data_IF_630137908135
#
_entry.id   IF_630137908135
#
_cell.length_a   1.000
_cell.length_b   1.000
_cell.length_c   1.000
_cell.angle_alpha   90.00
_cell.angle_beta   90.00
_cell.angle_gamma   90.00
#
_symmetry.space_group_name_H-M   'P 1'
#
loop_
_entity.id
_entity.type
_entity.pdbx_description
1 polymer ?
#
# COMPACT_ATOMS: atom_id res chain seq x y z
N UNK A 1 -59.25 23.53 18.86
CA UNK A 1 -58.42 23.48 17.41
C UNK A 1 -56.69 23.71 17.61
N UNK A 2 -56.21 22.24 17.98
CA UNK A 2 -55.22 21.70 16.87
C UNK A 2 -53.91 22.48 16.72
N UNK A 3 -52.83 21.93 16.13
CA UNK A 3 -52.37 20.51 16.10
C UNK A 3 -50.65 20.42 16.55
N UNK A 4 -50.18 19.52 16.69
CA UNK A 4 -49.10 19.02 17.11
C UNK A 4 -47.83 19.09 16.86
N UNK A 5 -46.31 19.57 17.57
CA UNK A 5 -45.16 19.23 16.81
C UNK A 5 -45.22 17.71 17.72
N UNK A 6 -44.83 16.94 17.02
CA UNK A 6 -44.57 15.16 16.56
C UNK A 6 -42.87 15.45 16.78
N UNK A 7 -42.32 15.30 18.29
CA UNK A 7 -40.97 14.53 18.26
C UNK A 7 -41.35 12.82 18.49
N UNK A 8 -40.80 11.79 17.34
CA UNK A 8 -40.41 10.71 17.43
C UNK A 8 -39.37 10.53 19.17
N UNK A 9 -40.20 9.32 19.99
CA UNK A 9 -39.29 9.42 20.89
C UNK A 9 -39.18 7.82 20.65
N UNK A 10 -37.69 7.31 19.60
CA UNK A 10 -36.95 6.54 19.64
C UNK A 10 -37.26 5.02 21.26
N UNK A 11 -37.57 4.12 20.92
CA UNK A 11 -37.27 2.99 22.16
C UNK A 11 -36.16 2.44 21.97
N UNK A 12 -35.00 2.85 23.24
CA UNK A 12 -34.06 2.16 23.12
C UNK A 12 -33.97 0.46 23.13
N UNK A 13 -33.18 -0.15 22.29
CA UNK A 13 -32.95 -1.60 22.11
C UNK A 13 -32.66 -2.39 23.59
N UNK A 14 -32.38 -1.81 24.45
CA UNK A 14 -31.90 -2.12 25.92
C UNK A 14 -33.35 -2.27 26.89
N UNK A 15 -34.40 -1.74 26.72
CA UNK A 15 -35.41 -1.73 26.98
C UNK A 15 -36.32 -3.11 26.75
N UNK A 16 -36.16 -3.49 25.64
CA UNK A 16 -36.78 -5.15 24.69
C UNK A 16 -36.27 -6.32 25.62
N UNK A 17 -34.89 -6.66 25.64
CA UNK A 17 -34.11 -7.40 26.77
C UNK A 17 -34.43 -7.69 28.10
N UNK A 18 -34.92 -6.95 28.89
CA UNK A 18 -34.83 -6.53 29.83
C UNK A 18 -36.44 -7.09 30.72
N UNK A 19 -37.44 -7.60 29.44
CA UNK A 19 -39.02 -7.89 29.90
C UNK A 19 -39.15 -9.51 29.41
N UNK A 20 -37.89 -10.50 29.23
CA UNK A 20 -38.44 -11.65 28.77
C UNK A 20 -38.38 -12.77 30.11
N UNK A 21 -37.86 -11.83 31.67
CA UNK A 21 -37.39 -13.29 32.47
C UNK A 21 -38.30 -13.21 33.58
N UNK A 22 -39.41 -12.63 33.86
CA UNK A 22 -40.54 -12.56 34.68
C UNK A 22 -41.69 -13.18 34.37
N UNK A 23 -42.24 -14.32 33.81
CA UNK A 23 -43.42 -14.80 34.71
C UNK A 23 -43.59 -16.23 34.78
N UNK A 24 -43.48 -16.68 35.55
CA UNK A 24 -43.78 -17.77 36.49
C UNK A 24 -44.84 -18.57 37.19
N UNK A 25 -45.47 -19.57 36.88
CA UNK A 25 -46.27 -20.50 37.53
C UNK A 25 -46.88 -20.86 36.55
N UNK A 26 -47.84 -22.13 36.12
CA UNK A 26 -48.03 -23.31 37.28
C UNK A 26 -47.85 -24.78 36.99
N UNK A 27 -47.62 -25.69 37.64
CA UNK A 27 -47.37 -27.05 37.85
C UNK A 27 -48.38 -27.58 36.61
N UNK A 28 -47.72 -29.16 35.60
CA UNK A 28 -48.72 -30.44 36.14
C UNK A 28 -47.84 -31.65 34.95
N UNK A 29 -47.24 -32.47 35.93
CA UNK A 29 -46.84 -33.88 35.29
C UNK A 29 -46.30 -33.94 33.95
N UNK A 30 -45.14 -34.41 34.16
CA UNK A 30 -44.61 -35.33 33.24
C UNK A 30 -45.14 -36.37 31.99
N UNK A 31 -45.07 -36.62 31.11
CA UNK A 31 -44.85 -37.72 30.31
C UNK A 31 -43.35 -37.92 29.75
N UNK A 32 -42.93 -38.90 29.74
CA UNK A 32 -41.75 -39.37 29.52
C UNK A 32 -41.83 -39.44 27.90
N UNK A 33 -42.06 -38.64 27.10
CA UNK A 33 -42.23 -38.64 25.67
C UNK A 33 -41.20 -37.65 25.12
N UNK A 34 -39.74 -37.49 25.05
CA UNK A 34 -38.82 -36.67 24.28
C UNK A 34 -37.65 -37.33 24.36
N UNK A 35 -37.28 -38.74 24.29
CA UNK A 35 -35.96 -39.29 24.07
C UNK A 35 -35.77 -39.39 22.48
N UNK A 36 -34.85 -38.41 22.44
CA UNK A 36 -34.31 -37.98 20.52
C UNK A 36 -34.49 -37.14 20.37
N UNK A 37 -34.17 -36.05 20.97
CA UNK A 37 -33.35 -34.72 20.40
C UNK A 37 -31.40 -35.45 20.93
N UNK A 38 -31.01 -36.32 19.67
CA UNK A 38 -29.43 -36.25 19.72
C UNK A 38 -29.06 -35.07 19.50
N UNK A 39 -28.82 -34.36 20.64
CA UNK A 39 -28.05 -32.70 20.92
C UNK A 39 -26.89 -33.02 19.88
N UNK A 40 -26.91 -33.14 18.29
CA UNK A 40 -25.37 -33.10 17.73
C UNK A 40 -24.30 -31.99 18.43
N UNK A 41 -23.71 -32.41 19.47
CA UNK A 41 -22.53 -31.60 19.60
C UNK A 41 -21.85 -31.26 18.29
N UNK A 42 -21.82 -29.91 18.24
CA UNK A 42 -21.33 -29.76 16.88
C UNK A 42 -20.02 -29.47 18.02
N UNK A 43 -18.96 -30.44 17.58
CA UNK A 43 -17.44 -30.22 17.95
C UNK A 43 -17.04 -29.72 17.18
N UNK A 44 -17.53 -28.06 17.31
CA UNK A 44 -16.53 -26.76 16.75
C UNK A 44 -15.07 -26.92 17.54
N UNK A 45 -14.36 -27.90 16.80
CA UNK A 45 -12.94 -28.00 16.56
C UNK A 45 -12.58 -26.19 16.45
N UNK A 46 -11.78 -26.21 17.52
CA UNK A 46 -11.16 -24.74 17.12
C UNK A 46 -10.54 -25.23 16.18
N UNK A 47 -9.92 -24.18 15.16
CA UNK A 47 -9.52 -24.01 13.92
C UNK A 47 -7.87 -24.72 14.44
N UNK A 48 -7.88 -25.43 13.77
CA UNK A 48 -6.43 -26.12 14.13
C UNK A 48 -5.47 -24.91 13.31
N UNK A 49 -4.76 -24.01 14.28
CA UNK A 49 -3.62 -23.01 13.36
C UNK A 49 -2.78 -23.46 12.56
N UNK A 50 -2.42 -25.18 12.92
CA UNK A 50 -1.76 -25.82 11.59
C UNK A 50 -2.13 -26.53 10.98
N UNK A 51 -3.60 -26.45 10.81
CA UNK A 51 -4.39 -27.19 9.68
C UNK A 51 -3.80 -26.29 8.01
N UNK A 52 -2.99 -27.32 7.33
CA UNK A 52 -2.26 -26.62 6.01
C UNK A 52 -3.61 -26.11 5.35
N UNK A 53 -3.28 -24.19 5.18
CA UNK A 53 -4.25 -23.79 3.68
C UNK A 53 -4.84 -24.97 2.84
N UNK A 54 -5.78 -25.04 2.65
CA UNK A 54 -5.99 -25.61 1.41
C UNK A 54 -5.63 -24.71 0.11
N UNK A 55 -4.95 -25.20 -0.98
CA UNK A 55 -4.88 -23.95 -1.96
C UNK A 55 -3.56 -23.27 -2.19
N UNK A 56 -3.13 -23.39 -0.89
CA UNK A 56 -1.55 -23.20 -1.26
C UNK A 56 -0.34 -23.77 -2.14
N UNK A 57 0.45 -23.06 -3.24
CA UNK A 57 1.11 -23.44 -3.95
C UNK A 57 2.77 -22.96 -3.62
N UNK A 58 4.10 -23.95 -3.94
CA UNK A 58 4.84 -23.40 -4.11
C UNK A 58 5.44 -22.19 -4.91
N UNK A 59 6.15 -21.14 -4.89
CA UNK A 59 6.32 -20.16 -6.14
C UNK A 59 7.97 -19.69 -5.70
N UNK A 60 8.97 -19.39 -6.68
CA UNK A 60 10.19 -19.12 -6.20
C UNK A 60 9.94 -17.94 -7.35
N UNK A 61 10.16 -16.93 -6.22
CA UNK A 61 10.27 -15.40 -6.28
C UNK A 61 12.11 -14.97 -6.40
N UNK A 62 12.46 -14.44 -7.51
CA UNK A 62 13.60 -13.32 -7.40
C UNK A 62 13.65 -11.89 -7.03
N UNK A 63 13.99 -12.00 -5.61
CA UNK A 63 13.72 -10.45 -5.34
C UNK A 63 15.26 -10.28 -4.61
N UNK A 64 15.72 -8.84 -4.80
CA UNK A 64 16.78 -8.32 -4.81
C UNK A 64 18.06 -9.07 -5.22
N UNK A 65 18.02 -9.46 -6.40
CA UNK A 65 19.12 -10.76 -6.66
C UNK A 65 19.07 -12.03 -5.97
N UNK A 66 17.93 -12.57 -5.03
CA UNK A 66 17.77 -13.73 -4.41
C UNK A 66 16.90 -14.45 -4.51
N UNK A 67 16.62 -15.54 -4.40
CA UNK A 67 15.77 -16.54 -5.31
C UNK A 67 15.49 -17.34 -3.70
N UNK A 68 13.76 -17.03 -3.09
CA UNK A 68 13.26 -16.98 -2.27
C UNK A 68 11.73 -18.15 -3.19
N UNK A 69 11.54 -19.29 -2.14
CA UNK A 69 10.86 -20.22 -2.48
C UNK A 69 9.80 -20.03 -1.09
N UNK A 70 8.82 -19.54 -1.29
CA UNK A 70 7.49 -19.42 -0.69
C UNK A 70 6.31 -20.54 -1.02
N UNK A 71 5.56 -20.38 0.12
CA UNK A 71 4.39 -21.35 -0.14
C UNK A 71 3.03 -20.94 0.31
N UNK A 72 2.53 -20.02 -0.73
CA UNK A 72 1.19 -19.01 -0.90
C UNK A 72 -0.32 -19.58 -1.56
N UNK A 73 -1.09 -18.79 -0.95
CA UNK A 73 -2.20 -19.24 -1.80
C UNK A 73 -2.19 -18.01 -2.75
N UNK A 74 -3.11 -18.80 -4.41
CA UNK A 74 -3.21 -18.07 -5.58
C UNK A 74 -3.49 -15.96 -5.45
N UNK A 75 -4.62 -15.97 -4.19
CA UNK A 75 -4.57 -14.83 -4.31
C UNK A 75 -4.03 -13.84 -3.53
N UNK A 76 -2.57 -14.42 -2.69
CA UNK A 76 -1.84 -13.42 -1.97
C UNK A 76 -1.04 -12.37 -2.79
N UNK A 77 -1.29 -11.08 -2.36
CA UNK A 77 -0.68 -10.06 -3.16
C UNK A 77 0.82 -9.79 -2.52
N UNK A 78 1.60 -9.75 -3.82
CA UNK A 78 3.12 -9.82 -3.69
C UNK A 78 4.06 -8.03 -2.41
N UNK A 79 3.36 -7.78 -2.30
CA UNK A 79 2.80 -6.36 -1.22
C UNK A 79 3.45 -7.38 0.28
N UNK A 80 2.19 -8.44 0.33
CA UNK A 80 2.22 -9.33 1.42
C UNK A 80 3.47 -10.27 1.70
N UNK A 81 3.74 -11.40 0.38
CA UNK A 81 4.63 -11.90 0.31
C UNK A 81 6.32 -11.33 1.12
N UNK A 82 5.84 -10.18 0.42
CA UNK A 82 7.62 -9.41 0.83
C UNK A 82 7.65 -8.91 2.35
N UNK A 83 6.45 -8.86 2.80
CA UNK A 83 6.59 -7.72 4.27
C UNK A 83 6.30 -8.95 5.54
N UNK A 84 5.49 -9.86 5.14
CA UNK A 84 4.63 -10.40 5.95
C UNK A 84 4.99 -12.16 5.91
N UNK A 85 5.60 -12.99 4.70
CA UNK A 85 6.24 -13.56 4.99
C UNK A 85 8.07 -13.97 5.00
N UNK A 86 8.87 -12.66 4.00
CA UNK A 86 9.95 -12.46 4.38
C UNK A 86 10.68 -11.44 4.65
N UNK A 87 9.63 -10.71 5.35
CA UNK A 87 10.22 -9.66 6.40
C UNK A 87 10.78 -8.80 5.68
N UNK A 88 10.66 -8.11 4.73
CA UNK A 88 11.39 -7.35 3.72
C UNK A 88 10.63 -6.22 3.86
N UNK A 89 10.54 -5.59 4.82
CA UNK A 89 9.63 -4.61 5.17
C UNK A 89 9.07 -3.12 4.49
N UNK A 90 10.13 -2.97 4.16
CA UNK A 90 10.76 -1.63 3.19
C UNK A 90 9.75 -1.04 2.32
N UNK A 91 8.94 -2.06 1.67
CA UNK A 91 7.76 -1.65 0.82
C UNK A 91 6.57 -1.62 1.97
N UNK A 92 5.94 -0.77 1.34
CA UNK A 92 4.74 0.23 2.14
C UNK A 92 3.51 -0.39 1.63
N UNK A 93 2.38 -1.20 2.59
CA UNK A 93 1.10 -1.08 2.23
C UNK A 93 0.21 -0.26 3.39
N UNK A 94 -0.16 1.27 1.98
CA UNK A 94 -0.51 2.47 2.78
C UNK A 94 -2.21 2.08 2.34
N UNK A 95 -2.65 1.68 1.39
CA UNK A 95 -3.82 1.92 0.83
C UNK A 95 -5.05 0.31 0.49
N UNK A 96 -3.65 -0.43 0.24
CA UNK A 96 -4.09 -1.81 -0.43
C UNK A 96 -5.37 -1.41 -1.69
N UNK A 97 -5.39 -0.72 -2.36
CA UNK A 97 -6.12 -0.55 -3.50
C UNK A 97 -5.65 0.39 -4.75
N UNK A 98 -4.71 0.35 -4.74
CA UNK A 98 -3.67 0.73 -5.64
C UNK A 98 -3.61 2.46 -5.96
N UNK A 99 -3.91 2.95 -4.31
CA UNK A 99 -4.60 4.80 -4.39
C UNK A 99 -3.16 5.56 -4.19
N UNK A 100 -2.21 4.95 -3.27
CA UNK A 100 -1.20 5.66 -2.87
C UNK A 100 -0.02 5.35 -3.33
N UNK A 101 0.65 4.59 -4.12
CA UNK A 101 1.99 4.51 -4.52
C UNK A 101 3.28 4.18 -3.39
N UNK A 102 2.35 3.96 -2.26
CA UNK A 102 3.56 3.45 -0.92
C UNK A 102 4.32 1.78 -1.12
N UNK A 103 3.56 1.10 -2.22
CA UNK A 103 3.01 0.25 -2.39
C UNK A 103 4.77 -0.51 -3.61
N UNK A 104 5.40 0.92 -4.55
CA UNK A 104 5.88 1.03 -5.34
C UNK A 104 6.73 -0.02 -5.51
N UNK A 105 7.42 -1.37 -6.21
CA UNK A 105 8.89 -1.82 -6.19
C UNK A 105 8.35 -1.91 -7.52
N UNK A 106 10.03 -2.60 -7.86
CA UNK A 106 10.25 -2.87 -9.52
C UNK A 106 10.39 -4.40 -9.92
N UNK A 107 9.76 -4.21 -11.01
CA UNK A 107 9.38 -6.21 -11.26
C UNK A 107 9.85 -5.67 -12.79
N UNK A 108 11.13 -6.76 -13.01
CA UNK A 108 11.66 -6.58 -14.44
C UNK A 108 12.52 -4.71 -15.41
N UNK A 109 12.43 -4.16 -14.16
CA UNK A 109 12.47 -2.72 -14.50
C UNK A 109 11.78 -1.85 -14.28
N UNK A 110 10.37 -2.07 -14.31
CA UNK A 110 8.90 -1.44 -14.43
C UNK A 110 8.35 -1.06 -13.23
N UNK A 111 8.34 -0.21 -12.15
CA UNK A 111 7.17 0.01 -11.34
C UNK A 111 6.15 -0.43 -11.50
N UNK A 112 5.74 -1.22 -10.29
CA UNK A 112 4.60 -1.55 -10.26
C UNK A 112 3.77 -1.58 -8.45
N UNK A 113 2.40 -1.47 -8.86
CA UNK A 113 1.97 -1.48 -7.59
C UNK A 113 1.89 -2.68 -6.76
N UNK A 114 2.72 -3.32 -5.99
CA UNK A 114 2.79 -4.61 -5.43
C UNK A 114 1.65 -4.83 -4.42
N UNK A 115 0.50 -3.83 -4.04
CA UNK A 115 -0.73 -4.39 -3.91
C UNK A 115 -1.97 -4.89 -5.06
N UNK A 116 -1.60 -4.48 -6.33
CA UNK A 116 -2.66 -4.68 -7.16
C UNK A 116 -2.04 -6.35 -7.72
N UNK A 117 -0.63 -6.89 -7.67
CA UNK A 117 -0.28 -7.59 -8.19
C UNK A 117 -0.20 -9.15 -7.28
N UNK A 118 -0.10 -9.92 -8.34
CA UNK A 118 -0.60 -11.20 -7.21
C UNK A 118 0.74 -12.31 -7.42
N UNK A 119 1.45 -12.48 -6.08
CA UNK A 119 3.11 -13.24 -6.09
C UNK A 119 3.01 -14.05 -7.28
N UNK A 120 1.77 -15.04 -6.96
CA UNK A 120 2.14 -16.30 -8.21
C UNK A 120 2.19 -15.68 -9.85
N UNK A 121 2.05 -14.51 -10.00
CA UNK A 121 2.34 -14.21 -11.46
C UNK A 121 3.37 -13.73 -11.37
N UNK A 122 4.33 -13.58 -10.23
CA UNK A 122 5.63 -12.78 -10.50
C UNK A 122 6.78 -14.13 -10.37
N UNK A 123 6.68 -15.30 -10.42
CA UNK A 123 7.71 -16.28 -10.76
C UNK A 123 9.00 -16.00 -11.94
N UNK A 124 9.40 -16.43 -11.47
CA UNK A 124 10.92 -16.13 -12.43
C UNK A 124 11.16 -14.62 -13.22
N UNK A 125 10.48 -13.74 -12.30
CA UNK A 125 10.69 -12.41 -12.81
C UNK A 125 11.55 -11.65 -12.04
N UNK A 126 12.02 -10.64 -11.91
CA UNK A 126 13.18 -10.10 -11.07
C UNK A 126 12.35 -8.84 -10.49
N UNK A 127 12.82 -9.14 -9.32
CA UNK A 127 11.66 -7.85 -8.47
C UNK A 127 12.60 -7.51 -7.90
N UNK A 128 13.01 -5.83 -7.24
CA UNK A 128 13.53 -4.92 -6.98
C UNK A 128 12.59 -4.00 -5.72
N UNK A 129 12.81 -4.38 -4.55
CA UNK A 129 12.85 -3.09 -3.85
C UNK A 129 13.01 -2.16 -3.14
N UNK A 130 13.23 -1.37 -2.21
CA UNK A 130 13.46 0.02 -1.52
C UNK A 130 15.15 -0.93 -1.16
N UNK A 131 15.10 -2.25 -0.58
CA UNK A 131 16.05 -2.32 0.15
C UNK A 131 17.36 -3.47 -1.23
N UNK A 132 16.73 -3.47 -1.99
CA UNK A 132 17.87 -3.80 -3.41
C UNK A 132 18.45 -2.43 -4.04
N UNK A 133 17.89 -1.49 -4.22
CA UNK A 133 18.73 -0.10 -4.30
C UNK A 133 19.39 0.07 -3.76
N UNK A 134 19.82 -0.22 -2.51
CA UNK A 134 21.18 0.58 -1.65
C UNK A 134 20.78 0.16 0.17
N UNK A 135 21.75 0.39 0.75
CA UNK A 135 21.61 0.00 1.86
C UNK A 135 22.27 1.27 2.82
N UNK A 136 22.11 1.18 4.06
CA UNK A 136 22.98 1.91 4.91
C UNK A 136 24.64 2.45 4.66
N UNK A 137 25.62 1.73 4.31
CA UNK A 137 26.53 1.38 3.63
C UNK A 137 26.94 2.18 2.41
N UNK A 138 26.29 1.45 1.01
CA UNK A 138 26.19 2.17 0.30
C UNK A 138 24.79 2.24 -0.27
N UNK A 139 24.61 3.82 -0.51
CA UNK A 139 23.09 4.43 -1.18
C UNK A 139 23.05 4.75 -2.39
N UNK A 140 22.31 4.20 -3.32
CA UNK A 140 22.05 4.44 -4.49
C UNK A 140 22.03 6.13 -4.89
N UNK A 141 22.19 7.18 -5.97
CA UNK A 141 22.22 8.33 -6.40
C UNK A 141 20.73 9.05 -5.90
N UNK A 142 19.60 7.74 -6.29
CA UNK A 142 18.18 8.67 -6.02
C UNK A 142 18.35 8.98 -4.15
N UNK A 143 18.61 7.85 -3.54
CA UNK A 143 18.69 7.89 -2.17
C UNK A 143 19.19 8.82 -1.41
N UNK A 144 20.68 9.23 -2.27
CA UNK A 144 21.45 10.01 -1.48
C UNK A 144 20.59 11.93 -1.57
N UNK A 145 20.07 11.77 -3.19
CA UNK A 145 19.51 12.78 -4.13
C UNK A 145 18.11 13.16 -2.76
N UNK A 146 17.37 12.30 -2.11
CA UNK A 146 16.32 12.23 -1.71
C UNK A 146 16.66 13.06 0.00
N UNK A 147 17.53 12.49 0.45
CA UNK A 147 18.37 12.81 1.28
C UNK A 147 18.98 14.39 1.52
N UNK A 148 19.37 14.45 0.98
CA UNK A 148 20.19 15.87 0.53
C UNK A 148 19.23 17.35 0.24
N UNK A 149 17.81 17.05 -0.45
CA UNK A 149 16.74 17.91 -0.75
C UNK A 149 16.03 17.82 -0.13
N UNK A 150 16.00 17.05 1.27
CA UNK A 150 14.86 16.53 2.34
C UNK A 150 13.52 16.32 1.74
N UNK A 151 13.65 15.19 0.78
CA UNK A 151 12.67 14.72 -0.18
C UNK A 151 11.64 13.68 0.79
N UNK A 152 11.81 13.58 1.92
CA UNK A 152 10.68 13.22 3.13
C UNK A 152 10.94 13.30 4.22
N UNK A 153 9.49 13.30 5.18
CA UNK A 153 9.94 13.46 6.27
C UNK A 153 9.16 12.13 7.70
N UNK A 154 8.19 12.24 7.08
CA UNK A 154 7.54 10.60 8.21
C UNK A 154 8.25 9.49 7.91
N UNK A 155 8.84 9.58 6.48
CA UNK A 155 9.56 8.15 5.80
C UNK A 155 8.63 7.27 5.35
N UNK A 156 6.99 7.40 5.52
CA UNK A 156 6.16 6.11 4.93
C UNK A 156 5.77 5.83 3.36
N UNK A 157 5.97 6.83 2.51
CA UNK A 157 5.75 7.10 1.00
C UNK A 157 7.27 6.75 0.38
N UNK A 158 8.38 7.06 1.46
CA UNK A 158 9.68 7.25 0.68
C UNK A 158 10.03 6.22 0.17
N UNK A 159 9.73 4.99 0.59
CA UNK A 159 10.32 3.88 -0.19
C UNK A 159 9.86 4.10 -1.93
N UNK A 160 8.01 3.61 -1.68
CA UNK A 160 7.78 3.52 -2.97
C UNK A 160 8.12 4.89 -3.91
N UNK A 161 8.20 6.67 -3.41
CA UNK A 161 8.64 7.71 -4.39
C UNK A 161 10.11 6.97 -4.65
N UNK A 162 10.85 6.23 -4.13
CA UNK A 162 12.21 6.44 -4.12
C UNK A 162 12.45 5.40 -5.96
N UNK A 163 11.60 4.33 -5.53
CA UNK A 163 11.22 3.06 -6.47
C UNK A 163 11.07 3.55 -7.81
N UNK A 164 9.76 4.41 -7.71
CA UNK A 164 8.79 5.22 -8.37
C UNK A 164 10.00 5.91 -9.71
N UNK A 165 10.91 7.03 -8.11
CA UNK A 165 11.94 7.90 -9.11
C UNK A 165 12.80 7.11 -9.96
N UNK A 166 13.26 6.00 -9.82
CA UNK A 166 14.59 5.34 -10.21
C UNK A 166 13.57 5.00 -11.82
N UNK A 167 12.68 4.35 -11.68
CA UNK A 167 11.83 3.79 -12.66
C UNK A 167 11.51 5.05 -14.03
N UNK A 168 10.86 6.27 -13.01
CA UNK A 168 10.86 7.42 -14.16
C UNK A 168 12.19 7.83 -14.72
N UNK A 169 13.22 7.86 -14.38
CA UNK A 169 14.77 8.30 -14.87
C UNK A 169 14.65 7.16 -16.10
N UNK A 170 14.66 5.94 -15.85
CA UNK A 170 14.86 4.79 -16.93
C UNK A 170 13.73 5.17 -17.89
N UNK A 171 12.05 5.07 -17.70
CA UNK A 171 11.24 5.55 -18.56
C UNK A 171 11.67 6.75 -19.43
N UNK A 172 12.68 7.89 -18.88
CA UNK A 172 12.66 9.00 -19.67
C UNK A 172 13.59 8.79 -20.80
N UNK A 173 14.94 7.54 -19.81
CA UNK A 173 16.31 7.26 -20.79
C UNK A 173 15.31 6.27 -22.17
N UNK A 174 14.80 5.79 -22.15
CA UNK A 174 13.69 5.05 -23.22
C UNK A 174 13.07 5.89 -23.74
N UNK A 175 13.00 7.06 -23.76
CA UNK A 175 12.10 8.20 -24.47
C UNK A 175 10.75 7.77 -24.18
N UNK A 176 10.13 7.39 -22.97
CA UNK A 176 8.89 7.65 -22.87
C UNK A 176 7.96 8.46 -22.52
N UNK A 177 7.13 9.16 -23.07
CA UNK A 177 5.93 10.46 -23.11
C UNK A 177 5.31 10.20 -21.60
N UNK A 178 4.78 11.28 -21.45
CA UNK A 178 3.60 11.61 -20.27
C UNK A 178 2.51 12.31 -20.42
N UNK A 179 1.35 12.07 -19.98
CA UNK A 179 0.19 12.81 -20.73
C UNK A 179 0.51 14.17 -20.57
N UNK A 180 1.76 14.88 -20.34
CA UNK A 180 1.88 16.58 -20.32
C UNK A 180 2.69 16.38 -21.88
N UNK A 181 3.60 15.65 -22.07
CA UNK A 181 4.23 15.64 -23.06
C UNK A 181 4.03 16.51 -24.60
N UNK A 182 4.44 17.87 -24.57
CA UNK A 182 3.75 18.62 -25.41
C UNK A 182 3.95 17.72 -27.19
N UNK A 183 4.96 17.48 -27.44
CA UNK A 183 6.04 17.06 -28.39
C UNK A 183 6.02 15.49 -28.74
N UNK A 184 5.41 14.82 -28.96
CA UNK A 184 5.23 13.39 -29.01
C UNK A 184 6.58 12.59 -29.99
N UNK A 185 7.39 13.41 -31.07
CA UNK A 185 8.02 13.07 -32.06
C UNK A 185 9.45 13.70 -31.41
N UNK A 186 9.44 14.29 -29.95
CA UNK A 186 10.80 15.20 -29.76
C UNK A 186 10.63 14.81 -27.59
N UNK A 187 10.36 13.97 -26.88
CA UNK A 187 10.18 13.51 -26.54
C UNK A 187 11.29 14.19 -25.30
N UNK A 188 10.97 14.38 -23.78
CA UNK A 188 12.22 15.19 -22.90
C UNK A 188 12.87 13.93 -23.09
N UNK A 189 14.05 14.29 -22.47
CA UNK A 189 15.86 14.31 -22.08
C UNK A 189 15.66 13.94 -20.46
N UNK A 190 16.91 13.12 -20.18
CA UNK A 190 17.20 13.78 -18.43
C UNK A 190 17.39 15.04 -18.24
N UNK A 191 18.27 16.11 -19.78
CA UNK A 191 19.06 17.13 -19.09
C UNK A 191 17.19 18.19 -19.85
N UNK A 192 16.32 17.93 -20.60
CA UNK A 192 15.19 18.67 -20.42
C UNK A 192 14.17 18.70 -20.00
N UNK A 193 14.20 17.43 -19.37
CA UNK A 193 12.87 17.10 -18.28
C UNK A 193 12.52 18.05 -17.21
N UNK A 194 11.15 18.64 -17.64
CA UNK A 194 10.71 19.93 -16.77
C UNK A 194 10.20 19.14 -15.53
N UNK A 195 10.04 20.32 -14.33
CA UNK A 195 9.63 20.01 -12.98
C UNK A 195 7.79 19.52 -13.25
N UNK A 196 7.20 19.85 -13.93
CA UNK A 196 5.53 19.35 -14.53
C UNK A 196 5.82 17.72 -14.79
N UNK A 197 6.91 17.93 -16.03
CA UNK A 197 7.07 16.18 -16.47
C UNK A 197 7.31 15.50 -15.20
N UNK A 198 8.25 15.51 -13.96
CA UNK A 198 8.56 14.78 -13.38
C UNK A 198 7.53 15.08 -11.78
N UNK A 199 6.09 16.06 -11.72
CA UNK A 199 5.04 15.85 -10.83
C UNK A 199 4.28 15.26 -11.68
N UNK A 200 4.09 15.24 -12.93
CA UNK A 200 2.95 14.48 -13.72
C UNK A 200 3.61 12.49 -13.53
N UNK A 201 4.35 12.32 -13.41
CA UNK A 201 4.91 10.71 -13.91
C UNK A 201 5.10 10.68 -12.21
N UNK A 202 5.55 11.25 -11.73
CA UNK A 202 5.50 10.91 -9.74
C UNK A 202 4.13 10.82 -9.54
N UNK A 203 3.04 11.47 -10.22
CA UNK A 203 1.59 11.86 -9.64
C UNK A 203 0.80 10.36 -8.62
N UNK A 204 1.26 9.39 -9.01
CA UNK A 204 0.71 8.13 -8.60
C UNK A 204 1.44 7.57 -7.26
N UNK A 205 2.21 8.37 -6.64
CA UNK A 205 3.02 8.66 -5.36
C UNK A 205 2.91 9.71 -4.53
N UNK A 206 1.26 9.31 -3.78
CA UNK A 206 0.68 10.16 -2.70
C UNK A 206 1.96 10.86 -1.67
N UNK A 207 2.14 11.70 -0.92
CA UNK A 207 2.69 12.17 -0.07
C UNK A 207 1.91 12.99 1.38
N UNK A 208 1.61 12.35 2.11
CA UNK A 208 0.93 13.22 3.59
C UNK A 208 0.96 14.48 4.36
N UNK A 209 2.41 14.19 3.78
CA UNK A 209 3.81 15.15 4.94
C UNK A 209 4.18 16.35 3.67
N UNK A 210 3.45 16.13 2.46
CA UNK A 210 3.78 17.03 1.24
C UNK A 210 4.94 17.43 1.38
N UNK A 211 6.03 17.08 1.35
CA UNK A 211 7.45 16.59 0.74
C UNK A 211 7.45 17.01 -0.90
N UNK A 212 6.56 17.42 -1.30
CA UNK A 212 6.52 16.46 -3.14
C UNK A 212 7.30 17.79 -3.63
N UNK A 213 8.27 18.90 -3.19
CA UNK A 213 9.40 20.01 -3.52
C UNK A 213 11.04 19.01 -3.18
N UNK A 214 10.76 19.02 -2.16
CA UNK A 214 11.88 18.14 -1.90
C UNK A 214 12.10 16.87 -2.70
N UNK A 215 11.01 16.57 -3.13
CA UNK A 215 10.90 15.03 -3.81
C UNK A 215 11.29 15.26 -5.42
N UNK A 216 10.14 16.00 -5.79
CA UNK A 216 10.89 16.62 -7.44
C UNK A 216 12.68 17.41 -7.32
N UNK A 217 12.80 18.12 -6.42
CA UNK A 217 14.11 18.80 -6.54
C UNK A 217 15.10 17.49 -6.24
N UNK A 218 14.83 16.09 -5.73
CA UNK A 218 15.83 15.31 -5.49
C UNK A 218 15.77 14.33 -6.98
N UNK A 219 14.73 14.18 -7.59
CA UNK A 219 14.88 13.93 -9.07
C UNK A 219 15.40 14.56 -10.24
N UNK A 220 15.65 16.01 -9.95
CA UNK A 220 16.24 17.17 -10.86
C UNK A 220 17.80 16.72 -10.35
N UNK A 221 18.48 16.56 -9.50
CA UNK A 221 19.59 16.64 -8.63
C UNK A 221 19.62 15.12 -9.71
N UNK A 222 19.19 13.90 -9.34
CA UNK A 222 19.31 12.85 -10.36
C UNK A 222 19.35 12.55 -11.61
N UNK A 223 18.50 13.23 -12.39
CA UNK A 223 18.90 13.75 -13.98
C UNK A 223 20.00 14.43 -14.76
N UNK A 224 21.09 15.23 -13.14
CA UNK A 224 22.11 15.77 -13.20
C UNK A 224 21.79 17.89 -13.34
N UNK A 225 20.31 18.01 -12.85
CA UNK A 225 20.21 19.02 -12.78
C UNK A 225 20.51 19.73 -11.44
N UNK A 226 20.26 21.34 -11.71
CA UNK A 226 21.00 22.03 -10.48
C UNK A 226 19.39 22.29 -10.22
N UNK A 227 19.03 21.40 -8.64
CA UNK A 227 17.38 21.85 -8.17
C UNK A 227 17.24 23.24 -7.74
N UNK A 228 16.20 24.17 -8.17
CA UNK A 228 16.54 25.37 -6.81
C UNK A 228 16.45 25.08 -6.03
N UNK A 229 17.30 26.62 -5.53
CA UNK A 229 17.87 26.23 -3.66
C UNK A 229 16.63 26.27 -3.01
N UNK A 230 16.62 25.45 -1.87
CA UNK A 230 15.83 25.32 -0.69
C UNK A 230 16.34 26.83 -0.13
N UNK A 231 16.58 27.57 -0.55
CA UNK A 231 16.78 29.20 0.04
C UNK A 231 15.98 29.75 -1.25
N UNK A 232 14.65 29.41 -1.06
CA UNK A 232 13.68 30.37 -1.58
C UNK A 232 14.56 31.80 -1.48
N UNK A 233 14.10 32.56 -2.62
CA UNK A 233 14.42 34.00 -2.46
C UNK A 233 13.66 34.72 -1.85
N UNK A 234 13.95 34.91 -0.50
CA UNK A 234 13.03 35.69 0.19
C UNK A 234 12.75 37.22 -0.23
N UNK A 235 11.71 37.18 -0.83
CA UNK A 235 11.30 38.64 -1.01
C UNK A 235 10.49 38.56 -0.36
N UNK A 236 11.00 39.50 0.86
CA UNK A 236 10.73 40.45 1.52
C UNK A 236 11.44 41.38 1.76
N UNK A 237 11.40 42.25 0.76
CA UNK A 237 11.47 43.72 1.07
C UNK A 237 11.27 44.37 2.46
N UNK A 238 12.09 44.71 3.37
CA UNK A 238 11.17 45.64 4.37
C UNK A 238 11.33 46.66 3.85
N UNK A 239 10.02 47.33 4.03
CA UNK A 239 9.08 48.19 3.39
C UNK A 239 9.98 49.28 4.72
#
# INVERSE_FOLDING_TARGET
>A
MTSDKNKSRGRSRRKFLGQVLTAAGTTIIAPKVLSSTKESQDKQSKPDRNSSIQGETSVILNINGMSHNVKIEPRVALVDVLREQLGITGTKKGCDHGQCGACTVLIDGERVYSCLSLAIMQEGKNIVTIEGLGNSEKLHPVQTAFIENDGFQCGYCTPGQICASVALLEEVKQGSVSAITSDLTNPPTLKTLSEAEIKERLSGNLCRCSAYNGIVAAVQQACGQNPPSPAGNILVEEA
#
